data_IF_421301328713
#
_entry.id   IF_421301328713
#
_cell.length_a   1.000
_cell.length_b   1.000
_cell.length_c   1.000
_cell.angle_alpha   90.00
_cell.angle_beta   90.00
_cell.angle_gamma   90.00
#
_symmetry.space_group_name_H-M   'P 1'
#
loop_
_entity.id
_entity.type
_entity.pdbx_description
1 polymer ?
#
# COMPACT_ATOMS: atom_id res chain seq x y z
N UNK A 1 6.12 5.22 5.74
CA UNK A 1 6.24 3.46 5.47
C UNK A 1 7.33 3.34 4.32
N UNK A 2 8.32 2.35 4.83
CA UNK A 2 9.22 1.76 3.62
C UNK A 2 8.36 1.36 2.88
N UNK A 3 8.15 1.63 1.16
CA UNK A 3 7.89 0.63 0.43
C UNK A 3 8.97 0.71 -1.11
N UNK A 4 8.67 -0.28 -1.95
CA UNK A 4 9.76 -0.34 -3.05
C UNK A 4 9.66 0.62 -4.24
N UNK A 5 10.69 1.41 -4.47
CA UNK A 5 11.01 2.16 -5.72
C UNK A 5 10.45 1.58 -7.26
N UNK A 6 9.33 1.37 -7.44
CA UNK A 6 9.15 1.08 -8.92
C UNK A 6 8.03 1.51 -9.17
N UNK A 7 7.88 1.44 -10.65
CA UNK A 7 6.38 2.08 -11.65
C UNK A 7 5.41 2.05 -11.54
N UNK A 8 4.59 2.83 -11.36
CA UNK A 8 2.95 2.33 -11.11
C UNK A 8 2.47 1.78 -12.43
N UNK A 9 1.92 0.71 -11.82
CA UNK A 9 0.83 0.20 -13.24
C UNK A 9 -0.69 0.68 -13.26
N UNK A 10 -0.97 1.61 -12.60
CA UNK A 10 -1.84 2.93 -12.53
C UNK A 10 -1.58 3.97 -12.44
N UNK A 11 -1.79 5.27 -13.14
CA UNK A 11 -1.99 6.52 -12.32
C UNK A 11 -3.16 7.11 -12.62
N UNK A 12 -3.57 8.06 -12.26
CA UNK A 12 -5.37 8.64 -12.27
C UNK A 12 -5.13 9.53 -11.32
N UNK A 13 -5.97 10.18 -11.44
CA UNK A 13 -6.56 11.89 -10.80
C UNK A 13 -7.50 11.69 -9.68
N UNK A 14 -8.10 12.08 -8.54
CA UNK A 14 -9.45 12.14 -7.99
C UNK A 14 -10.31 12.49 -8.18
N UNK A 15 -10.35 13.67 -9.46
CA UNK A 15 -11.34 13.90 -9.94
C UNK A 15 -12.06 12.82 -11.04
N UNK A 16 -11.62 11.98 -11.16
CA UNK A 16 -11.67 10.86 -12.65
C UNK A 16 -12.26 9.45 -11.20
N UNK A 17 -12.26 9.69 -10.18
CA UNK A 17 -12.05 8.09 -9.14
C UNK A 17 -12.25 8.67 -7.87
N UNK A 18 -13.99 7.90 -7.33
CA UNK A 18 -14.26 8.19 -5.62
C UNK A 18 -13.48 7.48 -4.76
N UNK A 19 -13.09 7.23 -3.97
CA UNK A 19 -12.68 6.25 -2.80
C UNK A 19 -13.20 5.35 -2.56
N UNK A 20 -14.25 5.07 -2.85
CA UNK A 20 -15.03 4.00 -2.46
C UNK A 20 -15.27 2.90 -3.49
N UNK A 21 -15.44 3.72 -4.79
CA UNK A 21 -15.17 2.50 -6.40
C UNK A 21 -13.67 2.35 -5.91
N UNK A 22 -12.43 2.54 -5.82
CA UNK A 22 -11.35 2.35 -6.04
C UNK A 22 -11.09 1.21 -4.73
N UNK A 23 -11.64 1.67 -3.11
CA UNK A 23 -11.82 0.70 -2.29
C UNK A 23 -12.38 -1.04 -3.03
N UNK A 24 -13.22 -0.66 -3.69
CA UNK A 24 -14.43 -1.68 -4.24
C UNK A 24 -13.34 -2.38 -5.30
N UNK A 25 -12.63 -1.80 -6.10
CA UNK A 25 -12.06 -2.26 -7.54
C UNK A 25 -10.50 -3.29 -6.97
N UNK A 26 -10.54 -2.58 -5.76
CA UNK A 26 -9.38 -3.50 -4.96
C UNK A 26 -10.11 -4.71 -4.67
N UNK A 27 -10.85 -4.65 -3.57
CA UNK A 27 -11.79 -5.90 -3.22
C UNK A 27 -12.03 -7.07 -4.06
N UNK A 28 -12.83 -6.70 -4.66
CA UNK A 28 -12.99 -7.39 -6.28
C UNK A 28 -11.88 -8.39 -7.22
N UNK A 29 -10.79 -7.64 -7.13
CA UNK A 29 -9.66 -8.22 -7.35
C UNK A 29 -9.20 -8.65 -7.16
N UNK A 30 -9.07 -9.12 -5.86
CA UNK A 30 -7.98 -9.44 -4.62
C UNK A 30 -6.60 -8.92 -4.87
N UNK A 31 -6.81 -7.76 -5.43
CA UNK A 31 -5.43 -6.92 -5.00
C UNK A 31 -4.57 -7.29 -3.99
N UNK A 32 -3.44 -7.42 -5.11
CA UNK A 32 -2.03 -7.24 -4.04
C UNK A 32 -1.01 -6.34 -4.62
N UNK A 33 -0.85 -5.04 -3.58
CA UNK A 33 -0.08 -4.32 -4.05
C UNK A 33 0.02 -3.01 -2.75
N UNK A 34 0.26 -1.71 -3.62
CA UNK A 34 0.13 -0.97 -3.00
C UNK A 34 -0.40 0.44 -3.53
N UNK A 35 -1.21 1.80 -2.83
CA UNK A 35 -1.44 2.38 -3.28
C UNK A 35 -0.96 3.89 -2.60
N UNK A 36 -0.21 4.80 -3.43
CA UNK A 36 0.23 5.96 -2.91
C UNK A 36 -1.02 7.45 -3.40
N UNK A 37 -1.11 8.15 -2.63
CA UNK A 37 -2.02 9.29 -2.97
C UNK A 37 -1.43 10.41 -2.54
N UNK A 38 -1.09 11.36 -3.40
CA UNK A 38 -0.27 12.40 -3.20
C UNK A 38 -1.05 13.56 -3.42
N UNK A 39 -0.99 14.49 -2.58
CA UNK A 39 -1.34 15.93 -2.46
C UNK A 39 -0.80 17.16 -1.75
N UNK A 40 -0.76 18.24 -2.56
CA UNK A 40 0.48 18.98 -2.32
C UNK A 40 1.87 18.57 -1.84
N UNK A 41 2.32 18.54 -1.05
CA UNK A 41 3.98 18.16 -0.07
C UNK A 41 3.33 16.95 0.78
N UNK A 42 1.58 16.23 0.63
CA UNK A 42 1.10 15.24 1.51
C UNK A 42 1.71 13.99 1.15
N UNK A 43 2.05 12.88 1.78
CA UNK A 43 1.78 11.44 1.09
C UNK A 43 1.10 10.77 1.51
N UNK A 44 0.57 9.48 0.69
CA UNK A 44 -0.48 8.40 1.56
C UNK A 44 0.12 7.56 1.15
N UNK A 45 0.00 6.00 1.91
CA UNK A 45 -0.20 4.65 1.36
C UNK A 45 -0.57 4.06 2.11
N UNK A 46 -1.33 3.12 1.25
CA UNK A 46 -2.35 1.93 1.77
C UNK A 46 -1.58 0.59 1.05
N UNK A 47 -1.43 -0.30 1.74
CA UNK A 47 -0.92 -1.77 1.60
C UNK A 47 -2.53 -2.51 1.53
N UNK A 48 -2.16 -3.43 0.40
CA UNK A 48 -3.41 -3.92 0.23
C UNK A 48 -2.75 -5.77 0.12
N UNK A 49 -3.50 -6.69 0.92
CA UNK A 49 -3.11 -8.53 0.80
C UNK A 49 -4.98 -9.12 0.58
N UNK A 50 -4.87 -9.48 -0.80
CA UNK A 50 -5.93 -10.17 -0.74
C UNK A 50 -7.45 -9.50 -0.83
N UNK A 51 -6.96 -8.17 -1.64
CA UNK A 51 -7.93 -6.85 -1.78
C UNK A 51 -8.43 -6.44 -0.25
N UNK A 52 -7.86 -6.78 0.49
CA UNK A 52 -8.02 -6.06 2.36
C UNK A 52 -7.01 -4.87 2.23
N UNK A 53 -7.22 -4.11 3.20
CA UNK A 53 -6.44 -3.06 3.41
C UNK A 53 -5.28 -3.67 5.04
N UNK A 54 -3.91 -3.94 4.79
CA UNK A 54 -3.49 -4.45 6.21
C UNK A 54 -2.30 -3.37 6.54
N UNK A 55 -2.25 -2.61 6.05
CA UNK A 55 -1.84 -1.61 6.70
C UNK A 55 -1.52 -0.11 5.97
N UNK A 56 -1.22 1.00 6.87
CA UNK A 56 -1.55 2.66 5.79
C UNK A 56 -0.29 3.38 6.59
N UNK A 57 -0.11 4.68 6.28
CA UNK A 57 0.25 5.91 6.45
C UNK A 57 0.22 7.27 5.88
N UNK A 58 -0.31 8.46 6.56
CA UNK A 58 -0.22 9.42 5.61
C UNK A 58 0.54 10.19 6.18
N UNK A 59 1.32 11.15 5.87
CA UNK A 59 2.04 12.16 6.93
C UNK A 59 2.49 11.50 7.65
N UNK A 60 2.15 12.44 9.11
CA UNK A 60 2.20 11.75 10.57
C UNK A 60 1.05 10.84 10.89
N UNK A 61 -0.05 10.80 10.20
CA UNK A 61 -1.12 9.39 10.76
C UNK A 61 -0.89 8.30 9.85
N UNK A 62 -1.66 7.38 10.84
CA UNK A 62 -0.76 5.58 11.34
C UNK A 62 -2.19 4.96 10.91
N UNK A 63 -2.45 4.01 10.18
CA UNK A 63 -3.19 3.07 10.42
C UNK A 63 -5.13 3.49 10.11
N UNK A 64 -5.95 2.90 10.67
CA UNK A 64 -7.35 3.62 10.29
C UNK A 64 -7.23 5.48 10.04
N UNK A 65 -6.59 6.00 11.02
CA UNK A 65 -6.57 7.71 11.33
C UNK A 65 -6.13 7.36 9.78
N UNK A 66 -4.56 7.52 8.98
CA UNK A 66 -4.40 7.32 7.57
C UNK A 66 -5.67 6.88 7.04
N UNK A 67 -5.72 5.98 6.52
CA UNK A 67 -6.97 5.88 5.71
C UNK A 67 -8.33 6.90 5.63
N UNK A 68 -8.37 7.18 6.97
CA UNK A 68 -9.15 8.47 6.73
C UNK A 68 -9.01 9.90 6.71
N UNK A 69 -7.91 9.88 6.62
CA UNK A 69 -7.01 11.22 5.96
C UNK A 69 -6.59 11.12 4.70
N UNK A 70 -6.48 9.64 3.77
CA UNK A 70 -6.61 9.26 2.14
C UNK A 70 -7.60 10.00 1.64
N UNK A 71 -8.74 9.31 2.31
CA UNK A 71 -10.18 9.32 1.94
C UNK A 71 -10.55 10.74 1.44
N UNK A 72 -9.91 11.81 2.49
CA UNK A 72 -10.07 12.67 2.93
C UNK A 72 -9.65 14.11 1.36
N UNK A 73 -8.23 13.25 1.57
CA UNK A 73 -7.06 13.92 0.10
C UNK A 73 -7.98 13.59 -1.25
N UNK A 74 -8.56 12.29 -1.21
CA UNK A 74 -8.87 11.88 -2.50
C UNK A 74 -10.32 12.54 -2.82
N UNK A 75 -10.83 13.63 -2.08
CA UNK A 75 -12.16 14.54 -2.16
C UNK A 75 -11.65 15.54 -2.65
N UNK A 76 -9.86 16.26 -2.88
CA UNK A 76 -9.10 17.31 -3.56
C UNK A 76 -8.97 16.58 -5.16
N UNK A 77 -9.70 17.36 -5.64
CA UNK A 77 -9.21 17.12 -7.37
C UNK A 77 -8.23 17.34 -7.71
N UNK A 78 -7.14 17.78 -7.01
CA UNK A 78 -5.60 17.95 -7.69
C UNK A 78 -4.68 16.53 -6.86
N UNK A 79 -5.78 16.29 -6.04
CA UNK A 79 -4.57 14.67 -5.34
C UNK A 79 -4.37 13.79 -6.53
N UNK A 80 -3.11 13.24 -6.64
CA UNK A 80 -2.67 12.48 -7.56
C UNK A 80 -2.74 10.67 -7.10
N UNK A 81 -3.43 9.60 -7.81
CA UNK A 81 -3.52 8.11 -7.11
C UNK A 81 -2.57 7.21 -8.20
N UNK A 82 -1.85 6.47 -7.50
CA UNK A 82 -0.81 5.89 -8.00
C UNK A 82 -1.30 4.22 -7.53
N UNK A 83 -1.37 3.73 -8.59
CA UNK A 83 -1.21 1.90 -8.34
C UNK A 83 -0.21 1.12 -8.48
N UNK A 84 0.33 0.01 -7.54
CA UNK A 84 1.64 -0.78 -7.97
C UNK A 84 1.63 -1.80 -7.39
N UNK A 85 1.07 -3.09 -7.99
CA UNK A 85 1.24 -4.21 -8.30
C UNK A 85 2.56 -5.38 -7.23
N UNK A 86 2.04 -5.77 -6.13
CA UNK A 86 3.30 -6.62 -5.66
C UNK A 86 2.88 -8.12 -5.68
N UNK A 87 4.18 -8.76 -5.90
CA UNK A 87 4.28 -10.15 -5.34
C UNK A 87 3.79 -10.43 -4.01
N UNK A 88 3.29 -11.24 -3.84
CA UNK A 88 2.78 -12.04 -1.92
C UNK A 88 3.76 -11.97 -1.32
N UNK A 89 5.18 -12.48 -1.77
CA UNK A 89 6.28 -12.17 -0.81
C UNK A 89 6.43 -11.28 -0.09
N UNK A 90 6.99 -9.67 -1.44
CA UNK A 90 6.70 -8.27 -1.07
C UNK A 90 5.98 -7.75 0.09
N UNK A 91 4.58 -8.79 -0.27
CA UNK A 91 3.57 -7.80 0.99
C UNK A 91 4.41 -8.40 2.28
N UNK A 92 4.65 -9.71 2.45
CA UNK A 92 5.50 -10.00 3.47
C UNK A 92 6.24 -9.45 4.50
N UNK A 93 6.96 -9.13 3.37
CA UNK A 93 8.32 -8.94 3.90
C UNK A 93 8.01 -7.31 3.80
N UNK A 94 7.14 -6.53 3.34
CA UNK A 94 6.65 -5.32 3.94
C UNK A 94 5.91 -4.92 5.05
N UNK A 95 5.03 -5.88 4.96
CA UNK A 95 4.29 -6.37 6.76
C UNK A 95 5.61 -6.24 7.71
N UNK A 96 6.51 -7.14 7.11
CA UNK A 96 7.55 -6.79 8.45
C UNK A 96 8.59 -5.86 8.70
N UNK A 97 8.65 -5.54 7.68
CA UNK A 97 9.46 -3.83 7.92
C UNK A 97 8.56 -2.48 8.86
N UNK A 98 7.45 -2.62 8.11
CA UNK A 98 6.05 -1.56 8.19
C UNK A 98 5.17 -2.21 9.67
N UNK A 99 5.67 -2.84 10.64
CA UNK A 99 4.60 -2.92 11.62
C UNK A 99 4.01 -2.25 12.33
N UNK A 100 4.40 -1.08 12.26
CA UNK A 100 3.84 0.05 13.23
C UNK A 100 2.84 0.93 12.28
N UNK A 101 2.40 0.15 11.41
CA UNK A 101 1.38 0.86 10.12
C UNK A 101 0.21 -0.45 10.09
N UNK A 102 0.33 -1.43 10.52
CA UNK A 102 -0.16 -2.48 10.73
C UNK A 102 -1.78 -2.07 10.85
N UNK A 103 -2.96 -2.60 10.68
CA UNK A 103 -4.15 -2.32 10.38
C UNK A 103 -4.60 -3.85 11.36
N UNK A 104 -4.74 -3.90 12.43
CA UNK A 104 -5.23 -5.40 13.06
C UNK A 104 -6.43 -5.91 12.48
N UNK A 105 -6.76 -7.24 11.68
CA UNK A 105 -7.86 -7.75 11.79
C UNK A 105 -8.90 -7.58 13.12
N UNK A 106 -9.99 -6.97 13.64
CA UNK A 106 -10.75 -7.27 14.38
C UNK A 106 -11.19 -8.73 14.41
N UNK A 107 -10.86 -9.20 15.25
CA UNK A 107 -11.15 -10.54 15.30
C UNK A 107 -12.28 -10.65 15.66
N UNK A 108 -13.43 -11.06 15.05
CA UNK A 108 -14.78 -11.39 15.44
C UNK A 108 -14.92 -12.28 16.22
N UNK A 109 -14.27 -12.13 17.80
CA UNK A 109 -14.90 -13.08 18.92
C UNK A 109 -16.65 -13.05 19.29
N UNK A 110 -16.62 -14.34 19.33
CA UNK A 110 -18.55 -14.56 19.55
C UNK A 110 -18.25 -14.38 21.17
N UNK A 111 -18.62 -13.86 21.93
CA UNK A 111 -19.18 -13.26 23.05
C UNK A 111 -18.88 -14.97 24.22
N UNK A 112 -18.25 -14.87 25.43
CA UNK A 112 -18.90 -15.02 26.86
C UNK A 112 -18.30 -14.23 27.64
N UNK A 113 -19.96 -13.82 28.34
CA UNK A 113 -19.56 -13.25 29.51
C UNK A 113 -19.72 -14.35 30.62
N UNK A 114 -19.63 -13.54 31.70
CA UNK A 114 -19.31 -13.40 33.72
C UNK A 114 -17.63 -13.18 33.99
N UNK A 115 -18.10 -12.92 35.14
CA UNK A 115 -18.57 -12.77 35.95
C UNK A 115 -18.08 -11.67 37.36
N UNK A 116 -19.17 -10.43 38.08
CA UNK A 116 -18.38 -9.93 39.29
C UNK A 116 -18.45 -8.04 39.03
N UNK A 117 -19.85 -7.60 39.40
CA UNK A 117 -20.10 -7.14 40.94
C UNK A 117 -19.07 -6.32 41.52
N UNK A 118 -19.42 -5.31 41.80
CA UNK A 118 -20.38 -4.00 42.17
C UNK A 118 -19.75 -2.84 42.12
N UNK A 119 -21.41 -1.84 41.95
CA UNK A 119 -21.00 -0.62 42.39
C UNK A 119 -20.56 -0.21 43.74
N UNK A 120 -19.85 0.80 44.29
CA UNK A 120 -19.46 2.04 44.76
C UNK A 120 -19.13 2.98 44.11
N UNK A 121 -19.69 3.95 44.23
CA UNK A 121 -19.77 5.29 44.12
C UNK A 121 -18.48 6.03 44.94
N UNK A 122 -17.22 6.75 45.31
CA UNK A 122 -17.37 8.04 45.69
C UNK A 122 -15.92 9.02 44.75
N UNK A 123 -16.82 10.39 45.20
CA UNK A 123 -16.07 11.00 44.22
C UNK A 123 -14.52 11.42 44.87
N UNK A 124 -13.74 12.27 44.15
CA UNK A 124 -12.78 13.12 44.69
C UNK A 124 -11.55 12.59 45.19
N UNK A 125 -10.37 12.72 45.33
CA UNK A 125 -9.08 13.85 44.67
C UNK A 125 -7.78 13.22 44.44
N UNK A 126 -7.08 14.26 43.42
CA UNK A 126 -6.14 13.88 42.79
C UNK A 126 -5.15 13.09 42.86
N UNK A 127 -4.22 12.46 42.49
CA UNK A 127 -2.68 12.47 42.40
C UNK A 127 -2.78 11.48 41.46
N UNK A 128 -1.65 12.56 40.46
CA UNK A 128 -1.14 11.71 39.30
C UNK A 128 0.46 11.14 39.83
N UNK A 129 0.07 10.04 39.92
CA UNK A 129 0.98 9.42 39.95
C UNK A 129 1.53 8.47 38.84
N UNK A 130 2.96 9.21 38.52
CA UNK A 130 3.75 8.80 37.59
C UNK A 130 4.70 7.53 38.09
N UNK A 131 4.13 6.76 37.03
CA UNK A 131 5.34 5.16 37.15
C UNK A 131 6.35 5.36 36.78
N UNK A 132 7.73 6.18 37.26
CA UNK A 132 8.69 5.85 36.70
C UNK A 132 9.83 4.93 37.40
N UNK A 133 9.82 4.26 36.23
CA UNK A 133 10.65 2.11 37.20
C UNK A 133 11.83 1.78 35.91
N UNK A 134 11.69 2.10 34.57
CA UNK A 134 12.70 0.85 33.58
C UNK A 134 13.26 1.92 32.76
N UNK A 135 13.83 3.08 32.99
CA UNK A 135 15.07 3.39 32.13
C UNK A 135 16.48 3.51 32.58
N UNK A 136 17.23 2.28 32.36
CA UNK A 136 18.32 1.75 32.94
C UNK A 136 18.95 2.24 32.19
N UNK A 137 20.11 3.58 32.28
CA UNK A 137 20.98 5.02 31.99
C UNK A 137 22.53 3.33 32.02
N UNK A 138 22.89 2.23 32.35
CA UNK A 138 24.41 2.19 31.96
C UNK A 138 24.46 1.15 30.81
N UNK A 139 22.97 1.43 29.97
CA UNK A 139 23.35 0.59 28.39
C UNK A 139 23.62 1.97 27.38
N UNK A 140 23.37 3.22 27.81
CA UNK A 140 23.74 4.26 26.76
C UNK A 140 25.11 4.81 26.76
N UNK A 141 25.94 3.71 26.11
CA UNK A 141 27.60 4.10 25.98
C UNK A 141 28.38 3.94 24.66
N UNK A 142 28.00 4.85 24.03
CA UNK A 142 29.54 5.30 22.73
C UNK A 142 29.48 4.12 21.36
N UNK A 143 28.29 4.94 20.65
CA UNK A 143 28.37 5.18 18.66
C UNK A 143 30.18 5.59 18.80
N UNK A 144 31.43 4.80 18.54
CA UNK A 144 32.57 5.80 18.12
C UNK A 144 32.51 6.71 17.15
N UNK A 145 32.93 7.42 17.09
CA UNK A 145 32.98 8.36 15.72
C UNK A 145 33.66 7.87 14.50
N UNK A 146 32.88 7.51 13.40
CA UNK A 146 33.42 7.15 11.96
C UNK A 146 34.33 8.57 11.50
N UNK A 147 35.14 8.41 12.02
CA UNK A 147 36.33 9.36 11.58
C UNK A 147 37.31 8.47 11.03
N UNK A 148 37.44 7.82 9.81
CA UNK A 148 38.42 7.74 8.65
C UNK A 148 37.84 6.72 7.01
N UNK A 149 36.81 6.76 7.49
CA UNK A 149 36.42 5.94 6.24
C UNK A 149 35.91 6.42 5.18
N UNK A 150 35.41 7.86 4.88
CA UNK A 150 35.34 8.75 4.27
C UNK A 150 36.10 9.19 3.28
N UNK A 151 37.54 9.39 3.33
CA UNK A 151 38.37 9.74 2.38
C UNK A 151 38.68 8.62 1.12
N UNK A 152 38.81 7.37 1.51
CA UNK A 152 39.95 6.70 0.36
C UNK A 152 38.94 5.64 -0.71
N UNK A 153 37.14 5.77 -0.37
CA UNK A 153 36.74 5.13 -1.40
C UNK A 153 36.39 6.37 -2.73
N UNK A 154 36.45 7.17 -2.62
CA UNK A 154 36.45 8.37 -3.48
C UNK A 154 37.56 8.44 -4.67
N UNK A 155 38.24 8.13 -4.10
CA UNK A 155 39.88 8.09 -5.14
C UNK A 155 40.16 7.10 -6.19
N UNK A 156 38.93 5.66 -5.82
CA UNK A 156 39.13 4.35 -6.98
C UNK A 156 37.85 5.39 -8.25
N UNK A 157 36.18 5.58 -7.58
CA UNK A 157 35.90 5.94 -8.80
C UNK A 157 36.19 7.03 -9.61
N UNK A 158 37.03 8.05 -9.72
CA UNK A 158 37.35 9.32 -10.77
C UNK A 158 38.92 8.37 -11.60
N UNK A 159 39.09 7.03 -11.27
CA UNK A 159 40.10 6.43 -12.34
C UNK A 159 39.29 5.64 -13.71
N UNK A 160 37.98 5.47 -13.03
CA UNK A 160 37.34 4.59 -13.99
C UNK A 160 36.45 5.11 -15.18
N UNK A 161 36.47 6.13 -15.11
CA UNK A 161 35.36 7.00 -16.46
C UNK A 161 36.42 7.57 -17.26
N UNK A 162 37.61 7.98 -17.22
CA UNK A 162 37.99 8.51 -18.29
C UNK A 162 38.61 7.71 -19.68
N UNK A 163 38.37 6.46 -19.49
CA UNK A 163 38.12 5.56 -21.02
C UNK A 163 37.29 5.84 -21.97
N UNK A 164 36.12 6.08 -21.71
CA UNK A 164 35.36 5.87 -22.66
C UNK A 164 34.51 7.14 -23.54
N UNK A 165 35.53 7.97 -24.10
CA UNK A 165 35.40 8.88 -24.84
C UNK A 165 36.48 9.06 -26.53
N UNK A 166 36.22 8.10 -27.47
CA UNK A 166 36.40 8.49 -28.81
C UNK A 166 35.32 8.09 -29.57
N UNK A 167 34.82 8.36 -30.88
CA UNK A 167 33.29 8.43 -31.05
C UNK A 167 33.26 8.27 -32.70
N UNK A 168 31.99 8.68 -33.54
CA UNK A 168 30.96 8.11 -34.83
C UNK A 168 31.06 7.25 -35.03
N UNK A 169 29.57 6.68 -35.88
CA UNK A 169 29.27 6.61 -36.81
C UNK A 169 27.81 7.02 -37.08
N UNK A 170 27.97 7.81 -37.79
CA UNK A 170 26.65 8.32 -38.50
C UNK A 170 26.41 7.61 -39.59
N UNK A 171 24.99 6.87 -39.91
CA UNK A 171 24.08 6.54 -41.23
C UNK A 171 23.19 5.97 -40.99
N UNK A 172 21.71 7.14 -41.04
CA UNK A 172 21.28 7.23 -42.03
C UNK A 172 20.50 6.30 -42.97
N UNK A 173 19.59 5.65 -43.19
CA UNK A 173 18.35 5.69 -43.86
C UNK A 173 17.48 4.24 -43.94
N UNK A 174 16.03 5.81 -43.25
CA UNK A 174 14.79 4.75 -43.77
C UNK A 174 14.65 4.84 -45.25
N UNK A 175 12.89 4.01 -45.99
CA UNK A 175 12.11 3.59 -45.88
C UNK A 175 12.03 2.56 -47.00
N UNK A 176 11.55 1.53 -46.55
CA UNK A 176 10.57 0.51 -47.67
C UNK A 176 9.47 -0.32 -47.54
N UNK A 177 7.81 -0.12 -47.50
CA UNK A 177 7.31 -1.49 -48.43
C UNK A 177 6.60 -2.51 -47.71
N UNK A 178 4.93 -1.99 -47.24
CA UNK A 178 4.43 -2.68 -47.37
C UNK A 178 3.94 -4.31 -47.87
N UNK A 179 3.13 -4.86 -47.17
CA UNK A 179 2.34 -6.11 -48.05
C UNK A 179 1.61 -6.70 -46.64
N UNK A 180 0.13 -6.40 -46.76
CA UNK A 180 -0.32 -7.63 -45.79
C UNK A 180 -1.09 -8.42 -46.52
N UNK A 181 -1.21 -9.58 -46.22
CA UNK A 181 -2.42 -10.49 -46.63
C UNK A 181 -3.30 -11.20 -45.73
N UNK A 182 -4.63 -11.05 -45.47
CA UNK A 182 -5.47 -12.22 -45.78
C UNK A 182 -5.57 -13.16 -44.83
N UNK A 183 -6.95 -13.60 -43.85
CA UNK A 183 -7.19 -14.97 -43.64
C UNK A 183 -8.29 -14.93 -42.98
N UNK A 184 -8.84 -16.05 -43.25
CA UNK A 184 -10.17 -16.17 -43.52
C UNK A 184 -11.25 -16.93 -42.19
N UNK A 185 -12.15 -16.49 -42.41
CA UNK A 185 -13.18 -17.67 -41.30
C UNK A 185 -12.86 -18.43 -40.13
N UNK A 186 -13.16 -17.92 -38.79
CA UNK A 186 -12.86 -18.89 -37.67
C UNK A 186 -14.47 -19.00 -37.46
N UNK A 187 -15.03 -20.59 -36.87
CA UNK A 187 -16.30 -21.22 -36.87
C UNK A 187 -16.49 -20.65 -35.50
N UNK A 188 -17.56 -20.12 -35.01
CA UNK A 188 -18.62 -19.99 -33.50
C UNK A 188 -17.96 -21.13 -33.24
N UNK A 189 -17.52 -21.57 -31.85
CA UNK A 189 -18.25 -22.23 -30.51
C UNK A 189 -19.73 -21.97 -30.02
N UNK A 190 -20.55 -23.15 -29.92
CA UNK A 190 -21.58 -23.14 -29.26
C UNK A 190 -21.21 -22.89 -27.98
N UNK A 191 -21.32 -22.42 -27.07
CA UNK A 191 -21.01 -22.40 -25.71
C UNK A 191 -22.27 -22.86 -24.41
N UNK A 192 -22.35 -24.02 -24.48
CA UNK A 192 -22.98 -24.70 -23.29
C UNK A 192 -23.23 -24.27 -22.40
N UNK A 193 -24.40 -23.67 -21.94
CA UNK A 193 -24.81 -22.89 -20.25
C UNK A 193 -24.75 -24.33 -19.25
N UNK A 194 -23.60 -23.92 -18.49
CA UNK A 194 -23.82 -24.80 -17.23
C UNK A 194 -23.99 -23.75 -16.10
N UNK A 195 -24.74 -24.40 -14.81
CA UNK A 195 -25.25 -23.48 -13.84
C UNK A 195 -24.32 -23.87 -12.53
N UNK A 196 -22.82 -23.27 -12.72
CA UNK A 196 -22.17 -22.96 -11.38
C UNK A 196 -21.88 -21.44 -10.96
N UNK A 197 -22.04 -20.69 -12.07
CA UNK A 197 -22.32 -18.94 -11.80
C UNK A 197 -22.45 -18.42 -10.76
N UNK A 198 -24.05 -18.77 -10.70
CA UNK A 198 -24.94 -18.34 -9.32
C UNK A 198 -24.68 -17.95 -8.03
N UNK A 199 -23.95 -19.44 -7.57
CA UNK A 199 -23.52 -19.46 -6.06
C UNK A 199 -22.19 -18.42 -5.87
N UNK A 200 -21.13 -18.61 -6.90
CA UNK A 200 -20.13 -17.63 -6.86
C UNK A 200 -20.18 -16.13 -6.61
N UNK A 201 -21.60 -15.82 -7.68
CA UNK A 201 -22.01 -14.90 -7.63
C UNK A 201 -22.74 -14.28 -6.37
N UNK A 202 -23.56 -14.85 -5.55
CA UNK A 202 -24.21 -14.60 -4.71
C UNK A 202 -23.00 -14.50 -3.58
N UNK A 203 -21.46 -15.44 -3.02
CA UNK A 203 -21.56 -15.13 -2.41
C UNK A 203 -20.27 -13.63 -2.36
N UNK A 204 -19.75 -13.56 -3.20
CA UNK A 204 -19.44 -12.40 -3.73
C UNK A 204 -20.02 -10.94 -3.82
N UNK A 205 -21.59 -11.08 -3.69
CA UNK A 205 -22.25 -10.19 -3.17
C UNK A 205 -22.65 -10.12 -1.94
N UNK A 206 -22.49 -11.20 -1.27
CA UNK A 206 -22.45 -11.17 0.11
C UNK A 206 -21.39 -10.55 1.25
N UNK A 207 -20.12 -11.02 0.19
CA UNK A 207 -19.37 -10.36 0.56
C UNK A 207 -19.34 -8.72 0.65
N UNK A 208 -18.95 -8.55 -0.87
CA UNK A 208 -19.42 -7.11 -1.30
C UNK A 208 -20.25 -5.91 0.07
N UNK A 209 -21.39 -6.84 0.37
CA UNK A 209 -22.57 -5.89 1.39
C UNK A 209 -21.70 -5.63 2.48
N UNK A 210 -20.68 -6.77 2.86
CA UNK A 210 -19.91 -6.69 4.26
C UNK A 210 -18.56 -6.21 4.19
N UNK A 211 -18.17 -5.63 3.39
CA UNK A 211 -17.19 -4.67 2.79
C UNK A 211 -17.81 -3.25 2.67
N UNK A 212 -18.67 -3.06 2.06
CA UNK A 212 -19.74 -1.57 2.17
C UNK A 212 -19.87 -0.55 3.34
N UNK A 213 -20.47 -1.86 4.13
CA UNK A 213 -20.91 -1.46 5.56
C UNK A 213 -19.76 -0.89 6.52
N UNK A 214 -18.77 -1.70 6.19
CA UNK A 214 -17.75 -1.03 6.89
C UNK A 214 -16.70 -0.04 6.16
N UNK A 215 -16.53 0.33 5.06
CA UNK A 215 -16.60 1.74 4.87
C UNK A 215 -17.47 2.50 4.66
N UNK A 216 -18.77 2.33 4.69
CA UNK A 216 -19.38 3.39 5.04
C UNK A 216 -19.36 4.13 6.95
N UNK A 217 -19.37 2.94 7.42
CA UNK A 217 -19.31 3.28 9.29
C UNK A 217 -17.78 3.93 9.58
N UNK A 218 -16.61 4.19 8.50
CA UNK A 218 -15.45 4.56 9.12
C UNK A 218 -15.07 6.23 8.46
#
# INVERSE_FOLDING_TARGET
>A
MELPITKPSQVSYADELEFSDLMEKMYEKSYDGFIRITHGSEEGYILFEDGNIVAASYDRFLKNEAVDKIKKAMDKSDSLIEVFDLKPSQIIYLLDLNKAYKIEKEQSSPNLSSSGIENVANQDDGDYGYDDGLFNPKEASYRQPIAKIEAEEREEYDRKQEFAKKPVVESVVEPEVVKEPVVESVVEPEVVKEPVVESVVMLMKLKKKQFLLIVKNS
#
